data_IF_329753016264
#
_entry.id   IF_329753016264
#
_cell.length_a   1.000
_cell.length_b   1.000
_cell.length_c   1.000
_cell.angle_alpha   90.00
_cell.angle_beta   90.00
_cell.angle_gamma   90.00
#
_symmetry.space_group_name_H-M   'P 1'
#
loop_
_entity.id
_entity.type
_entity.pdbx_description
1 polymer ?
#
# COMPACT_ATOMS: atom_id res chain seq x y z
N UNK A 1 -6.21 -15.89 -4.38
CA UNK A 1 -6.27 -16.81 -5.48
C UNK A 1 -5.04 -17.28 -5.96
N UNK A 2 -4.79 -18.30 -6.15
CA UNK A 2 -4.34 -19.06 -7.24
C UNK A 2 -3.83 -18.71 -8.55
N UNK A 3 -2.79 -17.98 -8.90
CA UNK A 3 -2.72 -17.70 -10.80
C UNK A 3 -2.50 -19.48 -11.02
N UNK A 4 -3.46 -20.06 -11.98
CA UNK A 4 -3.08 -21.46 -12.64
C UNK A 4 -1.61 -21.46 -13.44
N UNK A 5 -1.41 -19.99 -14.04
CA UNK A 5 -0.12 -20.08 -14.64
C UNK A 5 1.17 -20.06 -13.69
N UNK A 6 2.10 -20.68 -14.04
CA UNK A 6 2.89 -20.54 -13.07
C UNK A 6 3.57 -19.35 -13.16
N UNK A 7 3.04 -18.04 -13.67
CA UNK A 7 3.43 -16.79 -13.92
C UNK A 7 3.42 -16.25 -12.60
N UNK A 8 4.38 -15.24 -12.41
CA UNK A 8 4.64 -14.44 -11.28
C UNK A 8 4.80 -13.03 -11.59
N UNK A 9 4.49 -11.90 -10.81
CA UNK A 9 4.21 -10.53 -10.86
C UNK A 9 4.90 -9.96 -9.70
N UNK A 10 5.73 -9.40 -9.91
CA UNK A 10 6.24 -7.70 -9.22
C UNK A 10 5.76 -6.71 -9.35
N UNK A 11 6.41 -5.91 -8.42
CA UNK A 11 5.84 -4.55 -8.63
C UNK A 11 7.04 -3.80 -7.70
N UNK A 12 8.13 -2.51 -8.96
CA UNK A 12 9.03 -1.96 -8.16
C UNK A 12 8.45 -0.54 -8.58
N UNK A 13 9.16 0.80 -7.85
CA UNK A 13 8.76 1.95 -8.24
C UNK A 13 10.01 2.72 -7.90
N UNK A 14 10.07 3.99 -8.29
CA UNK A 14 11.21 4.72 -7.53
C UNK A 14 11.00 5.32 -6.40
N UNK A 15 11.07 4.59 -5.50
CA UNK A 15 11.15 4.60 -4.23
C UNK A 15 11.91 5.57 -3.04
N UNK A 16 12.98 6.49 -3.55
CA UNK A 16 13.42 7.12 -2.87
C UNK A 16 13.70 8.62 -3.80
N UNK A 17 12.95 8.59 -4.86
CA UNK A 17 12.45 9.79 -5.49
C UNK A 17 11.81 10.95 -4.70
N UNK A 18 11.79 12.07 -4.70
CA UNK A 18 11.02 13.09 -4.06
C UNK A 18 9.64 13.08 -4.90
N UNK A 19 9.36 12.85 -5.84
CA UNK A 19 8.32 12.72 -6.66
C UNK A 19 8.46 11.93 -7.94
N UNK A 20 7.46 11.43 -8.08
CA UNK A 20 8.02 9.91 -9.22
C UNK A 20 6.28 9.75 -9.97
N UNK A 21 6.38 9.46 -11.42
CA UNK A 21 5.07 9.37 -12.35
C UNK A 21 5.17 8.02 -12.28
N UNK A 22 6.15 7.10 -11.85
CA UNK A 22 6.46 5.65 -12.57
C UNK A 22 6.61 4.49 -11.77
N UNK A 23 5.65 3.32 -12.46
CA UNK A 23 6.11 2.13 -11.87
C UNK A 23 6.24 1.27 -12.54
N UNK A 24 6.95 0.50 -12.38
CA UNK A 24 7.80 -0.52 -12.85
C UNK A 24 7.08 -2.43 -12.87
N UNK A 25 6.46 -2.93 -13.75
CA UNK A 25 5.50 -4.06 -13.80
C UNK A 25 6.30 -5.42 -14.00
N UNK A 26 7.27 -6.52 -13.17
CA UNK A 26 7.84 -7.14 -13.78
C UNK A 26 7.02 -8.48 -13.58
N UNK A 27 7.14 -8.86 -14.97
CA UNK A 27 6.40 -10.43 -15.20
C UNK A 27 7.26 -11.67 -15.49
N UNK A 28 7.66 -12.68 -14.55
CA UNK A 28 8.35 -13.72 -14.62
C UNK A 28 7.10 -15.37 -14.73
N UNK A 29 7.60 -15.32 -16.20
CA UNK A 29 6.35 -16.20 -16.96
C UNK A 29 7.09 -17.66 -17.07
N UNK A 30 6.17 -18.74 -16.45
CA UNK A 30 6.77 -20.38 -16.44
C UNK A 30 8.01 -20.47 -15.52
N UNK A 31 7.49 -19.95 -14.15
CA UNK A 31 8.40 -19.85 -13.22
C UNK A 31 8.24 -21.37 -12.30
N UNK A 32 7.58 -21.97 -12.83
CA UNK A 32 7.08 -23.31 -11.94
C UNK A 32 7.75 -24.74 -12.82
N UNK A 33 7.60 -24.56 -13.86
CA UNK A 33 7.30 -25.55 -14.58
C UNK A 33 8.93 -25.91 -15.98
N UNK A 34 9.27 -25.43 -16.31
CA UNK A 34 10.06 -25.26 -17.54
C UNK A 34 11.76 -25.23 -16.69
N UNK A 35 12.79 -25.33 -17.65
CA UNK A 35 14.15 -25.07 -17.65
C UNK A 35 14.49 -23.46 -18.21
N UNK A 36 13.61 -23.06 -18.70
CA UNK A 36 14.10 -21.52 -18.78
C UNK A 36 12.71 -20.49 -18.53
N UNK A 37 12.33 -19.53 -17.51
CA UNK A 37 12.10 -18.85 -17.25
C UNK A 37 11.91 -17.79 -18.20
N UNK A 38 10.66 -17.09 -18.58
CA UNK A 38 11.10 -15.71 -19.32
C UNK A 38 10.72 -14.25 -17.94
N UNK A 39 11.45 -13.16 -18.14
CA UNK A 39 11.27 -12.00 -17.37
C UNK A 39 11.37 -10.58 -18.57
N UNK A 40 10.04 -9.98 -18.38
CA UNK A 40 10.08 -9.17 -18.99
C UNK A 40 9.35 -8.26 -18.13
N UNK A 41 9.94 -6.62 -18.29
CA UNK A 41 9.18 -5.20 -17.73
C UNK A 41 9.02 -4.24 -18.46
N UNK A 42 7.56 -4.30 -17.73
CA UNK A 42 6.80 -2.71 -18.32
C UNK A 42 6.69 -1.87 -17.25
N UNK A 43 7.18 -0.75 -18.01
CA UNK A 43 7.13 0.77 -17.47
C UNK A 43 6.03 1.20 -17.45
N UNK A 44 5.21 1.93 -16.63
CA UNK A 44 3.79 2.44 -16.80
C UNK A 44 4.03 3.46 -16.08
N UNK A 45 3.28 4.66 -16.71
CA UNK A 45 3.20 5.98 -16.52
C UNK A 45 2.26 6.09 -15.50
N UNK A 46 2.05 7.10 -14.65
CA UNK A 46 0.62 7.27 -13.77
C UNK A 46 0.45 8.59 -14.09
N UNK A 47 -1.06 8.66 -13.86
CA UNK A 47 -1.53 10.06 -14.00
C UNK A 47 -1.68 10.85 -12.95
N UNK A 48 -1.39 9.92 -11.75
CA UNK A 48 -1.13 10.65 -10.05
C UNK A 48 0.10 10.39 -10.17
N UNK A 49 0.92 11.50 -9.47
CA UNK A 49 2.35 10.88 -8.76
C UNK A 49 1.89 11.12 -7.18
N UNK A 50 3.20 10.30 -7.16
CA UNK A 50 3.14 9.65 -5.80
C UNK A 50 4.57 10.58 -5.15
N UNK A 51 4.84 11.03 -4.00
CA UNK A 51 5.58 11.96 -3.50
C UNK A 51 6.37 10.74 -2.25
N UNK A 52 7.81 10.94 -2.05
CA UNK A 52 8.57 11.01 -1.08
C UNK A 52 7.56 10.89 0.60
N UNK A 53 7.12 9.89 1.19
CA UNK A 53 6.65 10.60 2.42
C UNK A 53 7.75 11.02 3.55
N UNK A 54 6.97 11.81 4.19
CA UNK A 54 7.69 12.48 5.33
C UNK A 54 7.76 11.66 6.45
N UNK A 55 8.45 11.79 7.66
CA UNK A 55 7.54 11.32 8.57
C UNK A 55 6.55 11.14 9.45
N UNK A 56 6.12 10.37 9.68
CA UNK A 56 5.12 10.44 10.61
C UNK A 56 4.90 10.78 12.22
N UNK A 57 3.78 12.05 12.49
CA UNK A 57 4.11 12.96 13.58
C UNK A 57 3.52 12.49 14.93
N UNK A 58 4.33 12.30 16.41
CA UNK A 58 3.64 12.16 17.04
C UNK A 58 3.54 13.30 17.93
N UNK A 59 2.66 13.20 19.35
CA UNK A 59 1.94 14.26 19.91
C UNK A 59 3.23 14.79 21.24
N UNK A 60 4.31 13.77 21.07
CA UNK A 60 5.29 14.16 21.91
C UNK A 60 6.45 15.12 21.19
N UNK A 61 6.39 15.31 19.73
CA UNK A 61 7.15 15.91 19.41
C UNK A 61 8.43 15.19 18.39
N UNK A 62 8.56 13.67 19.00
CA UNK A 62 9.06 13.15 18.03
C UNK A 62 8.53 12.49 16.55
N UNK A 63 9.46 11.63 15.78
CA UNK A 63 8.36 11.67 14.59
C UNK A 63 8.21 10.11 14.51
N UNK A 64 7.85 9.59 13.44
CA UNK A 64 8.18 7.78 13.48
C UNK A 64 8.60 7.62 11.51
N UNK A 65 9.99 6.70 11.53
CA UNK A 65 9.94 6.63 10.26
C UNK A 65 9.38 6.38 9.25
N UNK A 66 8.83 6.33 8.33
CA UNK A 66 8.29 6.32 7.29
C UNK A 66 9.34 5.54 6.08
N UNK A 67 10.37 5.17 5.59
CA UNK A 67 11.06 4.87 5.22
C UNK A 67 11.08 5.89 3.75
N UNK A 68 10.61 5.11 2.78
CA UNK A 68 10.32 5.06 1.53
C UNK A 68 9.02 4.91 1.29
N UNK A 69 9.05 5.59 -0.30
CA UNK A 69 7.84 5.12 -1.03
C UNK A 69 7.86 3.39 -1.87
N UNK A 70 8.40 2.73 -1.38
CA UNK A 70 8.73 0.89 -1.59
C UNK A 70 7.34 0.22 -1.96
N UNK A 71 6.64 -0.12 -3.07
CA UNK A 71 5.47 -0.94 -2.83
C UNK A 71 5.73 -2.05 -1.60
N UNK A 72 4.45 -1.65 -0.85
CA UNK A 72 4.74 -2.80 0.60
C UNK A 72 3.34 -3.86 0.32
N UNK A 73 2.20 -3.73 0.23
CA UNK A 73 1.06 -5.33 -0.25
C UNK A 73 0.45 -4.71 -1.49
N UNK A 74 0.44 -5.90 -2.62
CA UNK A 74 -0.30 -5.86 -3.57
C UNK A 74 -1.35 -7.36 -3.43
N UNK A 75 -2.49 -6.95 -4.25
CA UNK A 75 -3.38 -8.24 -4.30
C UNK A 75 -3.54 -8.72 -5.84
N UNK A 76 -3.44 -9.66 -6.73
CA UNK A 76 -3.48 -9.91 -8.07
C UNK A 76 -5.07 -10.51 -7.94
N UNK A 77 -5.58 -10.33 -8.95
CA UNK A 77 -7.27 -10.74 -9.39
C UNK A 77 -6.75 -11.34 -11.25
N UNK A 78 -7.65 -11.84 -11.86
CA UNK A 78 -7.79 -11.63 -13.72
C UNK A 78 -7.71 -10.86 -13.84
N UNK A 79 -7.94 -9.76 -13.76
CA UNK A 79 -8.55 -8.28 -14.45
C UNK A 79 -6.97 -7.30 -13.92
N UNK A 80 -6.78 -7.38 -12.50
CA UNK A 80 -6.32 -6.58 -12.35
C UNK A 80 -5.00 -6.36 -10.81
N UNK A 81 -3.99 -5.79 -10.67
CA UNK A 81 -3.48 -5.79 -9.90
C UNK A 81 -3.87 -4.63 -8.84
N UNK A 82 -3.98 -4.52 -7.21
CA UNK A 82 -4.02 -3.60 -6.66
C UNK A 82 -2.98 -3.62 -5.67
N UNK A 83 -1.94 -2.45 -5.69
CA UNK A 83 -1.13 -2.41 -4.94
C UNK A 83 -1.44 -1.02 -3.64
N UNK A 84 -0.53 -1.13 -3.22
CA UNK A 84 -0.10 0.26 -2.05
C UNK A 84 0.88 0.30 -1.57
N UNK A 85 1.82 1.75 -1.18
CA UNK A 85 2.54 2.47 -0.51
C UNK A 85 2.58 3.68 -0.06
N UNK A 86 3.90 3.91 0.59
CA UNK A 86 3.80 5.34 1.11
C UNK A 86 3.23 6.59 -0.10
N UNK A 87 2.84 7.63 0.53
CA UNK A 87 3.16 8.66 -0.41
C UNK A 87 2.89 9.82 0.94
N UNK A 88 2.88 11.53 -0.20
CA UNK A 88 2.65 12.43 1.19
C UNK A 88 1.15 13.13 0.40
N UNK A 89 0.41 13.53 0.84
CA UNK A 89 -0.39 14.49 0.87
C UNK A 89 0.49 15.99 0.24
N UNK A 90 0.19 16.35 -0.98
CA UNK A 90 0.79 17.51 -1.05
C UNK A 90 0.29 18.62 -0.74
N UNK A 91 -1.57 18.77 -0.30
CA UNK A 91 -2.22 19.54 0.34
C UNK A 91 -2.12 20.10 1.62
N UNK A 92 -1.10 18.71 2.57
CA UNK A 92 -1.66 19.03 3.98
C UNK A 92 0.15 18.74 4.07
N UNK A 93 0.75 17.99 3.22
CA UNK A 93 1.96 17.55 4.01
C UNK A 93 1.73 16.61 4.90
N UNK A 94 1.12 15.63 4.91
CA UNK A 94 0.84 14.57 5.63
C UNK A 94 1.44 13.10 4.81
N UNK A 95 1.79 12.10 5.94
CA UNK A 95 1.88 11.19 5.28
C UNK A 95 0.46 10.25 5.03
N UNK A 96 0.76 10.16 3.63
CA UNK A 96 -0.54 8.80 2.53
C UNK A 96 -0.29 7.86 2.06
N UNK A 97 -1.30 7.08 2.19
CA UNK A 97 -1.20 5.90 1.32
C UNK A 97 -1.86 5.98 -0.01
N UNK A 98 -0.49 5.64 -1.14
CA UNK A 98 -0.97 5.50 -2.30
C UNK A 98 -1.80 4.65 -2.76
N UNK A 99 -3.13 4.14 -3.17
CA UNK A 99 -2.87 2.76 -3.57
C UNK A 99 -3.73 2.84 -5.18
N UNK A 100 -2.65 2.00 -6.17
CA UNK A 100 -3.05 2.10 -7.40
C UNK A 100 -3.68 0.30 -7.66
N UNK A 101 -4.38 0.36 -8.88
CA UNK A 101 -4.90 -0.59 -9.20
C UNK A 101 -4.45 -0.69 -10.98
N UNK A 102 -3.96 -1.64 -11.34
CA UNK A 102 -3.31 -1.90 -12.44
C UNK A 102 -4.50 -2.20 -13.15
N UNK A 103 -4.74 -2.08 -14.53
CA UNK A 103 -6.14 -2.89 -15.46
C UNK A 103 -4.82 -3.41 -16.79
N UNK A 104 -5.50 -4.27 -17.38
CA UNK A 104 -4.51 -5.04 -18.21
C UNK A 104 -3.28 -5.33 -18.23
N UNK A 105 -2.75 -6.05 -17.64
CA UNK A 105 -1.37 -5.79 -17.12
C UNK A 105 -0.87 -7.06 -17.37
N UNK A 106 -0.94 -7.71 -18.30
CA UNK A 106 -0.63 -8.83 -19.14
C UNK A 106 -0.62 -8.13 -21.00
N UNK A 107 -1.02 -7.02 -21.47
CA UNK A 107 -0.90 -6.59 -22.47
C UNK A 107 -0.26 -4.92 -22.35
N UNK A 108 -1.28 -4.28 -22.46
CA UNK A 108 -1.04 -2.72 -22.43
C UNK A 108 -1.21 -1.84 -20.63
N UNK A 109 -0.48 -2.62 -19.89
CA UNK A 109 -0.90 -2.11 -17.89
C UNK A 109 -1.15 -0.03 -18.11
N UNK A 110 -2.47 -0.32 -17.06
CA UNK A 110 -2.41 1.42 -16.84
C UNK A 110 -3.22 1.30 -15.95
N UNK A 111 -2.57 2.10 -15.00
CA UNK A 111 -3.08 2.64 -13.32
C UNK A 111 -4.35 3.64 -13.12
N UNK A 112 -4.89 3.26 -12.71
CA UNK A 112 -6.29 4.46 -11.54
C UNK A 112 -5.55 4.47 -10.13
N UNK A 113 -5.39 5.73 -9.45
CA UNK A 113 -5.41 5.84 -8.25
C UNK A 113 -5.85 6.36 -7.49
N UNK A 114 -5.93 6.44 -6.14
CA UNK A 114 -6.07 7.60 -4.85
C UNK A 114 -4.94 7.80 -3.89
N UNK A 115 -5.04 8.93 -3.77
CA UNK A 115 -4.23 9.43 -2.59
C UNK A 115 -5.23 9.28 -0.81
N UNK A 116 -4.79 8.64 -0.22
CA UNK A 116 -5.61 8.67 1.22
C UNK A 116 -5.11 8.97 2.06
N UNK A 117 -5.70 10.18 2.43
CA UNK A 117 -4.98 10.83 3.56
C UNK A 117 -5.89 11.14 4.70
N UNK A 118 -5.28 12.25 5.54
CA UNK A 118 -5.84 13.31 6.59
C UNK A 118 -5.35 13.88 7.21
N UNK A 119 -5.79 15.03 7.06
CA UNK A 119 -4.83 16.30 7.51
C UNK A 119 -4.38 16.19 8.94
N UNK A 120 -4.65 15.49 10.00
CA UNK A 120 -4.37 15.47 11.41
C UNK A 120 -3.29 14.39 11.77
N UNK A 121 -3.88 13.14 10.78
CA UNK A 121 -3.51 11.95 11.22
C UNK A 121 -2.59 10.99 10.16
N UNK A 122 -0.97 11.20 9.97
CA UNK A 122 -0.51 10.49 9.05
C UNK A 122 0.13 8.38 8.78
N UNK A 123 -0.58 8.21 7.80
CA UNK A 123 -0.71 6.71 7.71
C UNK A 123 0.67 6.34 7.37
N UNK A 124 1.11 5.18 7.90
CA UNK A 124 2.52 4.49 7.78
C UNK A 124 2.43 3.08 7.30
N UNK A 125 3.24 2.28 6.69
CA UNK A 125 3.33 1.08 6.45
C UNK A 125 1.97 0.38 5.96
N UNK A 126 1.31 0.98 4.89
CA UNK A 126 0.18 0.16 4.44
C UNK A 126 0.27 -1.45 3.89
N UNK A 127 -1.18 -1.99 4.48
CA UNK A 127 -0.68 -3.16 3.82
C UNK A 127 -2.26 -3.87 3.07
N UNK A 128 -2.33 -4.48 1.89
CA UNK A 128 -3.90 -4.52 1.33
C UNK A 128 -4.05 -6.13 1.21
N UNK A 129 -5.70 -6.27 1.41
CA UNK A 129 -5.92 -7.95 1.30
C UNK A 129 -7.40 -7.69 0.81
N UNK A 130 -7.43 -8.24 -0.32
CA UNK A 130 -8.72 -8.66 -0.76
C UNK A 130 -9.66 -9.20 0.00
N UNK A 131 -10.98 -8.44 0.10
CA UNK A 131 -12.41 -9.01 0.76
C UNK A 131 -13.40 -9.50 -0.06
N UNK A 132 -13.58 -8.96 -1.72
CA UNK A 132 -14.66 -10.04 -2.49
C UNK A 132 -14.68 -11.60 -2.03
N UNK A 133 -15.81 -11.71 -2.45
CA UNK A 133 -16.59 -12.81 -2.19
C UNK A 133 -16.30 -13.42 -3.93
N UNK A 134 -16.78 -12.67 -4.95
CA UNK A 134 -16.43 -12.86 -5.94
C UNK A 134 -15.08 -12.39 -6.80
N UNK A 135 -14.62 -13.59 -7.99
CA UNK A 135 -13.66 -13.54 -8.73
C UNK A 135 -13.15 -11.83 -8.96
N UNK A 136 -14.15 -11.23 -9.59
CA UNK A 136 -13.97 -9.55 -10.20
C UNK A 136 -14.64 -8.35 -10.14
N UNK A 137 -14.72 -8.82 -8.06
CA UNK A 137 -15.06 -7.72 -7.02
C UNK A 137 -13.50 -7.19 -6.78
N UNK A 138 -13.27 -5.80 -6.87
CA UNK A 138 -12.07 -5.03 -6.47
C UNK A 138 -11.99 -4.89 -5.15
N UNK A 139 -13.26 -5.26 -3.92
CA UNK A 139 -13.11 -5.13 -2.87
C UNK A 139 -11.92 -5.05 -2.13
N UNK A 140 -11.84 -4.60 -1.43
CA UNK A 140 -10.42 -4.57 0.16
C UNK A 140 -10.22 -4.08 0.75
N UNK A 141 -9.56 -5.01 2.09
CA UNK A 141 -8.96 -3.66 3.06
C UNK A 141 -7.90 -3.31 3.10
N UNK A 142 -7.62 -1.86 3.45
CA UNK A 142 -6.07 -1.24 3.27
C UNK A 142 -5.83 -1.13 4.62
N UNK A 143 -4.89 -2.18 5.57
CA UNK A 143 -4.35 -1.93 6.77
C UNK A 143 -3.68 -1.42 6.99
N UNK A 144 -3.21 -0.44 7.79
CA UNK A 144 -2.21 0.59 8.72
C UNK A 144 -1.64 0.82 9.48
N UNK A 145 -0.56 1.42 10.18
CA UNK A 145 -0.37 2.15 11.40
C UNK A 145 -0.90 3.34 11.45
N UNK A 146 -1.36 3.90 12.23
CA UNK A 146 -1.63 5.19 12.17
C UNK A 146 -1.02 6.55 13.66
N UNK A 147 -0.65 7.52 12.98
CA UNK A 147 0.08 8.33 14.53
C UNK A 147 -0.50 9.64 14.39
N UNK A 148 -0.13 10.56 15.28
CA UNK A 148 -1.10 11.95 15.22
C UNK A 148 0.09 12.75 16.49
N UNK A 149 -0.17 14.46 15.75
CA UNK A 149 0.34 15.32 16.85
C UNK A 149 -0.93 15.55 17.85
N UNK A 150 -1.59 15.23 18.16
CA UNK A 150 -2.81 14.82 19.09
C UNK A 150 -3.48 13.57 19.65
N UNK A 151 -2.79 12.95 19.02
CA UNK A 151 -3.21 11.62 19.64
C UNK A 151 -2.19 10.37 19.86
N UNK A 152 -2.61 9.12 20.47
CA UNK A 152 -1.44 7.88 20.27
C UNK A 152 -1.96 7.04 19.18
N UNK A 153 -0.52 6.71 18.79
CA UNK A 153 -0.43 5.74 17.90
C UNK A 153 -1.13 4.40 17.79
N UNK A 154 -1.83 4.11 16.41
CA UNK A 154 -1.82 2.67 16.55
C UNK A 154 -2.38 1.89 15.25
N UNK A 155 -3.24 0.97 14.60
CA UNK A 155 -3.77 0.67 14.09
C UNK A 155 -5.23 0.99 13.28
N UNK A 156 -4.92 0.89 11.87
CA UNK A 156 -6.39 1.37 11.28
C UNK A 156 -6.43 0.08 10.08
N UNK A 157 -8.05 0.72 9.44
CA UNK A 157 -7.97 0.32 8.03
C UNK A 157 -8.76 1.33 7.50
N UNK A 158 -9.10 0.86 6.28
CA UNK A 158 -10.14 1.87 5.22
C UNK A 158 -10.39 0.66 4.08
N UNK A 159 -12.22 0.50 4.61
CA UNK A 159 -12.77 -0.20 3.38
C UNK A 159 -12.71 0.19 1.96
N UNK A 160 -12.35 -0.81 0.96
CA UNK A 160 -12.89 -0.10 -0.69
C UNK A 160 -14.05 -1.03 -0.95
N UNK A 161 -15.20 -0.72 -1.44
CA UNK A 161 -15.86 -1.60 -1.83
C UNK A 161 -16.31 -1.55 -3.85
N UNK A 162 -17.18 -2.23 -4.19
CA UNK A 162 -17.12 -2.47 -5.08
C UNK A 162 -17.61 -1.55 -6.43
N UNK A 163 -17.45 -0.51 -6.07
CA UNK A 163 -17.60 0.99 -6.75
C UNK A 163 -16.54 1.93 -6.80
N UNK A 164 -15.26 1.66 -5.91
CA UNK A 164 -14.13 2.10 -5.04
C UNK A 164 -14.73 3.48 -4.53
N UNK A 165 -15.39 3.29 -3.73
CA UNK A 165 -15.61 4.01 -2.68
C UNK A 165 -15.16 3.96 -1.38
N UNK A 166 -14.30 4.51 -0.78
CA UNK A 166 -13.84 4.52 0.34
C UNK A 166 -14.43 4.61 1.65
N UNK A 167 -14.08 3.73 2.57
CA UNK A 167 -15.12 4.25 4.05
C UNK A 167 -13.97 5.27 4.55
N UNK A 168 -14.58 5.73 5.60
CA UNK A 168 -13.71 6.63 6.71
C UNK A 168 -12.63 5.68 7.31
N UNK A 169 -11.42 5.83 7.84
CA UNK A 169 -10.88 5.24 8.87
C UNK A 169 -11.11 4.67 9.90
N UNK A 170 -11.41 3.08 10.06
CA UNK A 170 -11.57 2.63 11.20
C UNK A 170 -10.31 2.44 12.41
N UNK A 171 -10.27 2.85 13.67
CA UNK A 171 -9.28 2.68 14.48
C UNK A 171 -9.73 1.56 14.83
N UNK A 172 -8.65 0.37 15.04
CA UNK A 172 -8.48 -1.49 15.19
C UNK A 172 -8.44 -1.64 16.37
N UNK A 173 -7.19 -0.69 16.85
CA UNK A 173 -6.29 -0.62 18.37
C UNK A 173 -5.73 0.91 18.36
N UNK A 174 -5.75 1.27 19.33
CA UNK A 174 -4.49 2.31 19.94
C UNK A 174 -3.68 2.37 21.04
N UNK A 175 -2.86 2.39 20.76
CA UNK A 175 -1.90 2.60 21.74
C UNK A 175 -2.00 3.58 23.20
N UNK A 176 -1.26 3.18 24.28
CA UNK A 176 -1.25 3.61 25.87
C UNK A 176 -0.37 5.24 25.32
N UNK A 177 0.89 5.25 24.57
CA UNK A 177 1.45 6.09 24.72
C UNK A 177 2.20 6.71 22.90
N UNK A 178 3.11 7.78 22.79
CA UNK A 178 4.12 7.92 21.96
C UNK A 178 5.06 6.81 21.93
N UNK A 179 5.54 6.13 21.03
CA UNK A 179 6.71 5.42 20.44
C UNK A 179 7.95 6.46 20.74
N UNK A 180 8.66 6.06 21.83
CA UNK A 180 10.00 6.40 22.24
C UNK A 180 10.80 5.50 23.02
N UNK A 181 11.42 4.95 21.76
CA UNK A 181 12.75 3.88 22.33
C UNK A 181 14.05 4.24 21.84
N UNK A 182 14.26 5.00 20.90
CA UNK A 182 15.45 5.42 20.39
C UNK A 182 16.08 6.59 20.96
N UNK A 183 17.29 6.90 21.06
CA UNK A 183 18.28 8.01 21.50
C UNK A 183 17.58 9.54 20.72
N UNK A 184 17.37 9.66 19.40
CA UNK A 184 17.04 10.09 18.31
C UNK A 184 15.76 11.21 18.45
N UNK A 185 15.28 11.77 17.91
CA UNK A 185 14.24 12.46 17.52
C UNK A 185 13.51 11.32 16.81
N UNK A 186 13.78 10.85 15.86
CA UNK A 186 12.88 9.66 14.64
C UNK A 186 13.17 8.26 15.49
N UNK A 187 12.27 7.70 15.73
CA UNK A 187 11.99 6.76 16.15
C UNK A 187 11.28 5.70 14.98
N UNK A 188 11.26 3.73 14.88
CA UNK A 188 10.73 3.13 13.81
C UNK A 188 9.48 2.65 14.42
N UNK A 189 9.04 1.97 13.34
CA UNK A 189 7.51 1.90 13.69
C UNK A 189 6.65 0.60 12.55
N UNK A 190 5.80 -0.16 12.60
CA UNK A 190 5.11 -0.66 11.19
C UNK A 190 6.03 -1.71 10.00
N UNK A 191 7.81 -1.84 10.16
CA UNK A 191 8.06 -2.00 8.98
C UNK A 191 7.93 -3.22 8.89
N UNK A 192 6.97 -4.21 9.69
CA UNK A 192 6.31 -5.50 9.18
C UNK A 192 5.46 -5.88 9.24
N UNK A 193 3.97 -5.11 9.20
CA UNK A 193 2.72 -5.04 9.05
C UNK A 193 2.21 -5.71 8.44
N UNK A 194 1.26 -6.78 8.43
CA UNK A 194 0.66 -7.27 7.56
C UNK A 194 -0.84 -7.71 7.69
N UNK A 195 -1.60 -7.77 6.10
CA UNK A 195 -2.90 -7.78 6.45
C UNK A 195 -3.50 -9.30 5.49
N UNK A 196 -4.29 -10.30 5.90
CA UNK A 196 -4.13 -11.38 5.42
C UNK A 196 -5.86 -11.57 5.30
N UNK A 197 -6.64 -12.19 4.40
CA UNK A 197 -7.64 -12.58 4.17
C UNK A 197 -7.94 -14.04 5.00
N UNK A 198 -8.77 -14.27 5.63
CA UNK A 198 -8.64 -15.77 6.25
C UNK A 198 -9.66 -16.70 4.96
N UNK A 199 -9.01 -17.44 4.22
CA UNK A 199 -9.88 -17.98 3.34
C UNK A 199 -11.16 -19.12 3.65
N UNK A 200 -11.21 -19.54 5.16
CA UNK A 200 -12.10 -20.82 5.13
C UNK A 200 -13.34 -20.50 6.42
N UNK A 201 -13.26 -19.36 6.42
CA UNK A 201 -14.97 -18.76 7.06
C UNK A 201 -15.30 -17.41 5.94
N UNK A 202 -16.89 -17.68 5.76
CA UNK A 202 -17.34 -16.74 5.06
C UNK A 202 -17.50 -15.69 5.47
N UNK A 203 -17.18 -14.54 4.85
CA UNK A 203 -17.47 -13.42 5.77
C UNK A 203 -18.86 -12.40 5.59
#
# INVERSE_FOLDING_TARGET
RELQSGDQYLLSNKNFSTESDTLYLIHIANSHASDSATISMSRISLNDHYFLSPNGRQYNGKELATNDSRVLGGIIDKEWIQYVHHSMDTSTGSCAIYHGTIYNYEKNPYVESNILSDSIIDFGYPNIASTGINPNEPECVIGFDYTSPIDTNGLACIYMDNNYNYSPMKKLNTGDRAIDRLSGNIDRWGDYSGIQRKYNEPC
#
